data_IF_692368606413
#
_entry.id   IF_692368606413
#
_cell.length_a   1.000
_cell.length_b   1.000
_cell.length_c   1.000
_cell.angle_alpha   90.00
_cell.angle_beta   90.00
_cell.angle_gamma   90.00
#
_symmetry.space_group_name_H-M   'P 1'
#
loop_
_entity.id
_entity.type
_entity.pdbx_description
1 polymer ?
#
# COMPACT_ATOMS: atom_id res chain seq x y z
N UNK A 1 11.65 -91.48 -25.99
CA UNK A 1 10.63 -90.10 -27.13
C UNK A 1 11.63 -89.33 -27.15
N UNK A 2 11.97 -89.49 -28.01
CA UNK A 2 13.32 -88.68 -28.36
C UNK A 2 12.82 -87.48 -29.28
N UNK A 3 12.33 -86.12 -28.42
CA UNK A 3 11.80 -84.84 -28.83
C UNK A 3 12.88 -84.66 -30.18
N UNK A 4 12.77 -84.67 -31.50
CA UNK A 4 13.55 -84.81 -32.57
C UNK A 4 14.14 -83.12 -32.76
N UNK A 5 14.65 -83.02 -32.25
CA UNK A 5 15.55 -80.64 -32.47
C UNK A 5 16.00 -80.97 -33.79
N UNK A 6 14.95 -81.10 -35.03
CA UNK A 6 14.75 -80.85 -36.45
C UNK A 6 14.38 -79.04 -35.91
N UNK A 7 15.58 -78.90 -35.45
CA UNK A 7 15.21 -76.69 -35.10
C UNK A 7 15.13 -76.75 -36.82
N UNK A 8 14.00 -75.43 -37.42
CA UNK A 8 13.93 -75.41 -38.58
C UNK A 8 15.36 -74.85 -38.45
N UNK A 9 16.04 -74.81 -39.82
CA UNK A 9 17.09 -74.54 -40.38
C UNK A 9 16.30 -73.22 -41.51
N UNK A 10 16.67 -71.73 -40.33
CA UNK A 10 15.85 -70.55 -40.21
C UNK A 10 17.31 -69.99 -41.38
N UNK A 11 17.36 -70.24 -42.62
CA UNK A 11 18.51 -69.89 -43.74
C UNK A 11 18.81 -68.19 -43.08
N UNK A 12 18.08 -67.36 -42.53
CA UNK A 12 18.34 -66.22 -42.30
C UNK A 12 17.97 -65.56 -40.80
N UNK A 13 18.73 -66.27 -39.74
CA UNK A 13 19.16 -66.33 -38.33
C UNK A 13 20.37 -66.01 -38.23
N UNK A 14 21.09 -65.16 -37.89
CA UNK A 14 22.11 -65.05 -37.18
C UNK A 14 22.25 -64.87 -35.48
N UNK A 15 23.25 -65.53 -35.06
CA UNK A 15 23.38 -65.31 -33.51
C UNK A 15 24.58 -65.04 -33.14
N UNK A 16 25.21 -64.08 -32.41
CA UNK A 16 26.12 -63.33 -32.09
C UNK A 16 26.28 -63.54 -30.50
N UNK A 17 27.21 -64.94 -30.02
CA UNK A 17 27.70 -64.52 -29.08
C UNK A 17 28.38 -63.21 -28.17
N UNK A 18 27.48 -62.98 -26.53
CA UNK A 18 28.52 -61.96 -26.10
C UNK A 18 28.65 -62.31 -25.08
N UNK A 19 28.42 -62.83 -24.04
CA UNK A 19 29.07 -62.58 -22.97
C UNK A 19 28.12 -64.58 -22.22
N UNK A 20 29.39 -65.56 -21.55
CA UNK A 20 29.16 -66.17 -20.64
C UNK A 20 30.04 -65.99 -19.08
N UNK A 21 28.95 -66.36 -18.35
CA UNK A 21 29.07 -66.32 -16.93
C UNK A 21 28.90 -67.72 -15.96
N UNK A 22 28.73 -67.80 -15.03
CA UNK A 22 28.73 -69.06 -14.39
C UNK A 22 27.20 -68.96 -14.12
N UNK A 23 26.14 -67.76 -14.31
CA UNK A 23 25.22 -67.70 -14.31
C UNK A 23 24.13 -67.70 -15.05
N UNK A 24 25.27 -67.99 -16.60
CA UNK A 24 24.04 -67.46 -17.54
C UNK A 24 24.95 -67.39 -18.50
N UNK A 25 24.18 -66.86 -19.72
CA UNK A 25 25.43 -66.84 -20.91
C UNK A 25 23.59 -65.56 -21.35
N UNK A 26 24.32 -64.80 -22.58
CA UNK A 26 23.93 -63.73 -23.36
C UNK A 26 24.01 -63.80 -24.64
N UNK A 27 23.63 -63.54 -25.51
CA UNK A 27 23.85 -63.23 -27.05
C UNK A 27 23.00 -62.32 -28.05
N UNK A 28 23.39 -62.09 -29.07
CA UNK A 28 22.34 -61.04 -29.92
C UNK A 28 22.13 -62.10 -31.04
N UNK A 29 20.66 -61.87 -31.23
CA UNK A 29 19.75 -62.63 -32.21
C UNK A 29 19.35 -61.99 -33.93
N UNK A 30 20.31 -61.57 -34.74
CA UNK A 30 19.23 -61.11 -35.68
C UNK A 30 19.20 -61.80 -36.61
N UNK A 31 17.40 -61.63 -36.92
CA UNK A 31 16.66 -62.37 -37.43
C UNK A 31 16.27 -61.80 -39.38
N UNK A 32 16.66 -60.31 -39.35
CA UNK A 32 17.11 -59.75 -40.49
C UNK A 32 17.78 -58.80 -40.16
N UNK A 33 18.67 -58.27 -41.14
CA UNK A 33 19.40 -57.18 -41.19
C UNK A 33 18.46 -55.59 -41.12
N UNK A 34 19.32 -54.86 -40.77
CA UNK A 34 18.72 -53.54 -40.51
C UNK A 34 18.46 -52.83 -42.23
N UNK A 35 17.78 -52.50 -42.48
CA UNK A 35 17.09 -52.32 -43.92
C UNK A 35 17.90 -51.17 -44.72
N UNK A 36 18.54 -50.48 -43.83
CA UNK A 36 19.44 -48.87 -43.86
C UNK A 36 20.19 -49.35 -43.07
N UNK A 37 21.70 -49.42 -43.40
CA UNK A 37 23.15 -49.78 -43.22
C UNK A 37 23.81 -48.65 -42.77
N UNK A 38 23.10 -46.82 -42.30
CA UNK A 38 23.34 -46.03 -41.73
C UNK A 38 22.68 -46.11 -40.68
N UNK A 39 23.14 -45.28 -39.86
CA UNK A 39 22.46 -44.64 -38.39
C UNK A 39 21.30 -44.54 -38.13
N UNK A 40 20.77 -44.46 -37.25
CA UNK A 40 18.83 -43.87 -37.39
C UNK A 40 19.54 -42.43 -36.80
N UNK A 41 19.11 -41.35 -38.05
CA UNK A 41 19.01 -40.12 -38.11
C UNK A 41 17.98 -39.55 -37.51
N UNK A 42 17.32 -40.01 -36.16
CA UNK A 42 16.62 -39.84 -34.80
C UNK A 42 17.10 -38.49 -34.61
N UNK A 43 17.00 -37.57 -34.82
CA UNK A 43 17.33 -35.97 -33.55
C UNK A 43 18.69 -35.94 -33.68
N UNK A 44 20.18 -36.69 -34.21
CA UNK A 44 21.13 -36.49 -34.04
C UNK A 44 21.75 -34.63 -34.24
N UNK A 45 20.97 -33.98 -35.07
CA UNK A 45 20.94 -32.66 -35.03
C UNK A 45 20.33 -31.69 -34.24
N UNK A 46 19.54 -32.13 -32.87
CA UNK A 46 19.32 -31.02 -32.09
C UNK A 46 20.67 -31.25 -30.76
N UNK A 47 21.18 -30.14 -30.64
CA UNK A 47 22.22 -29.85 -29.85
C UNK A 47 21.58 -30.78 -28.78
N UNK A 48 22.13 -31.43 -27.80
CA UNK A 48 22.39 -31.94 -26.39
C UNK A 48 21.98 -30.96 -25.90
N UNK A 49 20.84 -30.26 -25.26
CA UNK A 49 20.90 -29.15 -24.30
C UNK A 49 21.68 -28.81 -23.43
N UNK A 50 22.96 -28.75 -23.17
CA UNK A 50 23.67 -28.74 -22.05
C UNK A 50 23.22 -28.35 -20.76
N UNK A 51 23.44 -29.34 -19.97
CA UNK A 51 23.12 -29.20 -18.37
C UNK A 51 23.18 -28.23 -17.64
N UNK A 52 22.16 -27.26 -17.38
CA UNK A 52 22.98 -25.95 -16.86
C UNK A 52 23.71 -26.01 -15.59
N UNK A 53 24.41 -25.45 -15.31
CA UNK A 53 26.02 -25.20 -14.73
C UNK A 53 25.00 -24.72 -13.37
N UNK A 54 26.03 -25.05 -11.98
CA UNK A 54 25.56 -24.51 -10.82
C UNK A 54 25.23 -22.78 -10.42
N UNK A 55 26.13 -22.09 -11.29
CA UNK A 55 25.47 -20.42 -11.25
C UNK A 55 24.60 -20.55 -12.03
N UNK A 56 23.93 -20.87 -12.91
CA UNK A 56 22.80 -20.88 -13.65
C UNK A 56 21.48 -21.59 -13.29
N UNK A 57 21.68 -22.15 -12.34
CA UNK A 57 20.74 -22.94 -11.40
C UNK A 57 20.61 -21.52 -10.45
N UNK A 58 21.39 -21.67 -9.60
CA UNK A 58 21.64 -20.91 -8.55
C UNK A 58 20.82 -19.12 -8.84
N UNK A 59 21.21 -18.35 -10.15
CA UNK A 59 20.35 -17.32 -10.52
C UNK A 59 19.42 -17.33 -10.88
N UNK A 60 18.44 -18.77 -10.94
CA UNK A 60 17.43 -18.56 -11.41
C UNK A 60 16.32 -19.17 -10.03
N UNK A 61 16.95 -19.27 -9.17
CA UNK A 61 16.23 -19.61 -7.60
C UNK A 61 16.24 -18.34 -6.87
N UNK A 62 17.84 -17.16 -6.94
CA UNK A 62 17.76 -16.27 -6.46
C UNK A 62 16.73 -15.32 -6.86
N UNK A 63 16.77 -15.16 -8.33
CA UNK A 63 15.46 -14.11 -9.71
C UNK A 63 13.96 -14.86 -8.62
N UNK A 64 13.40 -15.93 -8.54
CA UNK A 64 13.03 -16.39 -7.70
C UNK A 64 12.74 -16.06 -6.16
N UNK A 65 13.24 -16.16 -5.53
CA UNK A 65 13.56 -15.28 -4.01
C UNK A 65 13.25 -13.96 -4.23
N UNK A 66 13.82 -13.35 -5.34
CA UNK A 66 13.87 -11.38 -5.46
C UNK A 66 12.90 -11.26 -5.63
N UNK A 67 11.71 -12.02 -6.68
CA UNK A 67 10.38 -11.79 -7.14
C UNK A 67 9.19 -11.84 -5.73
N UNK A 68 9.46 -13.21 -5.03
CA UNK A 68 8.40 -13.38 -3.76
C UNK A 68 8.90 -12.08 -2.52
N UNK A 69 10.17 -11.18 -2.56
CA UNK A 69 10.93 -10.49 -1.08
C UNK A 69 10.22 -9.03 -2.47
N UNK A 70 9.87 -9.24 -3.33
CA UNK A 70 9.30 -7.77 -4.22
C UNK A 70 7.89 -7.47 -3.64
N UNK A 71 7.30 -8.96 -3.86
CA UNK A 71 5.67 -8.88 -3.23
C UNK A 71 5.10 -8.86 -2.19
N UNK A 72 6.08 -9.39 -1.39
CA UNK A 72 6.33 -8.82 0.18
C UNK A 72 6.50 -7.95 0.86
N UNK A 73 6.75 -6.97 0.06
CA UNK A 73 7.54 -5.91 0.09
C UNK A 73 6.74 -4.86 -0.26
N UNK A 74 5.81 -4.84 -1.68
CA UNK A 74 4.65 -3.96 -2.18
C UNK A 74 3.40 -4.48 -1.20
N UNK A 75 3.25 -5.47 -0.98
CA UNK A 75 2.02 -5.95 0.36
C UNK A 75 2.64 -5.18 1.98
N UNK A 76 3.58 -4.96 2.14
CA UNK A 76 3.73 -3.91 3.77
C UNK A 76 3.43 -2.66 3.01
N UNK A 77 4.33 -2.27 2.07
CA UNK A 77 3.88 -0.80 1.35
C UNK A 77 2.28 -0.60 1.88
N UNK A 78 1.78 -1.42 1.00
CA UNK A 78 0.45 -0.96 1.06
C UNK A 78 -0.02 -0.52 2.88
N UNK A 79 0.02 -2.31 3.23
CA UNK A 79 0.27 -1.96 4.53
C UNK A 79 0.10 -0.74 5.90
N UNK A 80 1.43 -0.22 5.02
CA UNK A 80 2.12 1.30 5.84
C UNK A 80 1.28 2.25 5.35
N UNK A 81 1.26 2.36 4.21
CA UNK A 81 -0.46 3.02 3.51
C UNK A 81 -1.25 3.11 3.93
N UNK A 82 -2.02 1.86 4.55
CA UNK A 82 -3.22 2.00 5.18
C UNK A 82 -2.87 2.33 6.66
N UNK A 83 -2.07 2.21 7.38
CA UNK A 83 -1.54 2.09 8.78
C UNK A 83 -1.99 4.16 8.97
N UNK A 84 -0.78 4.57 7.87
CA UNK A 84 -1.02 5.95 8.04
C UNK A 84 -2.02 6.96 7.58
N UNK A 85 -2.98 6.16 6.64
CA UNK A 85 -4.71 6.65 6.60
C UNK A 85 -5.11 6.68 8.13
N UNK A 86 -4.73 5.85 9.04
CA UNK A 86 -5.77 5.36 10.19
C UNK A 86 -4.99 6.46 10.76
N UNK A 87 -3.96 6.86 11.47
CA UNK A 87 -3.27 7.72 11.80
C UNK A 87 -3.77 9.21 11.60
N UNK A 88 -3.88 8.96 9.90
CA UNK A 88 -4.25 10.73 9.68
C UNK A 88 -6.05 11.02 10.15
N UNK A 89 -6.39 9.77 9.46
CA UNK A 89 -8.14 10.16 10.27
C UNK A 89 -8.27 9.70 11.76
N UNK A 90 -7.20 9.65 12.76
CA UNK A 90 -8.03 9.88 14.36
C UNK A 90 -7.14 11.29 14.11
N UNK A 91 -6.27 11.86 13.80
CA UNK A 91 -5.53 12.99 13.82
C UNK A 91 -6.48 14.23 13.60
N UNK A 92 -6.96 14.17 12.58
CA UNK A 92 -8.39 15.17 11.82
C UNK A 92 -9.42 14.85 12.48
N UNK A 93 -10.02 13.95 13.29
CA UNK A 93 -10.82 13.82 14.24
C UNK A 93 -10.54 14.84 15.61
N UNK A 94 -9.13 14.49 15.57
CA UNK A 94 -9.12 15.06 17.19
C UNK A 94 -9.07 17.13 16.47
N UNK A 95 -8.02 17.17 15.39
CA UNK A 95 -8.06 18.84 14.89
C UNK A 95 -9.26 19.40 14.67
N UNK A 96 -10.25 18.86 14.02
CA UNK A 96 -11.73 19.20 14.14
C UNK A 96 -12.33 19.90 15.55
N UNK A 97 -12.20 18.34 16.41
CA UNK A 97 -12.97 18.68 17.84
C UNK A 97 -11.94 20.40 18.27
N UNK A 98 -10.96 19.81 17.99
CA UNK A 98 -10.05 21.16 19.07
C UNK A 98 -10.25 22.47 18.06
N UNK A 99 -10.84 22.35 16.88
CA UNK A 99 -11.17 23.56 16.14
C UNK A 99 -12.70 24.23 15.99
N UNK A 100 -13.35 23.31 16.12
CA UNK A 100 -14.80 23.45 17.37
C UNK A 100 -14.43 24.26 18.17
N UNK A 101 -13.64 23.59 19.58
CA UNK A 101 -14.04 24.53 20.84
C UNK A 101 -13.26 25.38 20.64
N UNK A 102 -12.50 25.89 19.71
CA UNK A 102 -11.70 26.97 19.28
C UNK A 102 -12.22 28.22 19.13
N UNK A 103 -13.20 27.83 18.23
CA UNK A 103 -14.23 28.73 17.52
C UNK A 103 -15.40 29.06 18.22
N UNK A 104 -15.79 28.28 19.43
CA UNK A 104 -17.03 28.46 20.05
C UNK A 104 -16.54 29.53 21.31
N UNK A 105 -15.25 29.22 21.61
CA UNK A 105 -14.64 30.10 22.81
C UNK A 105 -14.40 31.36 22.15
N UNK A 106 -14.04 31.58 21.31
CA UNK A 106 -13.77 33.22 20.43
C UNK A 106 -15.36 33.37 20.39
N UNK A 107 -16.29 32.98 19.27
CA UNK A 107 -17.81 33.74 19.40
C UNK A 107 -18.17 33.87 21.08
N UNK A 108 -18.07 33.07 22.07
CA UNK A 108 -18.71 33.74 23.34
C UNK A 108 -17.63 35.09 23.69
N UNK A 109 -15.97 34.75 23.49
CA UNK A 109 -15.26 36.00 24.21
C UNK A 109 -15.71 37.20 23.24
N UNK A 110 -15.82 37.11 22.07
CA UNK A 110 -16.76 38.73 21.28
C UNK A 110 -18.16 38.88 21.58
N UNK A 111 -18.80 37.88 22.12
CA UNK A 111 -19.84 38.32 22.35
C UNK A 111 -20.43 38.73 23.85
N UNK A 112 -19.42 38.18 24.72
CA UNK A 112 -19.61 39.04 25.84
C UNK A 112 -18.75 40.66 26.37
N UNK A 113 -17.31 40.42 24.80
CA UNK A 113 -17.21 41.90 24.99
C UNK A 113 -18.28 42.94 24.42
N UNK A 114 -19.03 42.61 23.64
CA UNK A 114 -19.87 43.27 22.60
C UNK A 114 -21.25 43.17 23.43
N UNK A 115 -21.20 42.44 24.62
CA UNK A 115 -22.34 43.01 25.73
C UNK A 115 -21.86 44.16 26.15
N UNK A 116 -20.59 43.86 26.41
CA UNK A 116 -20.18 44.70 27.59
C UNK A 116 -19.79 46.06 27.40
N UNK A 117 -19.19 46.55 26.05
CA UNK A 117 -19.20 47.41 25.40
C UNK A 117 -20.61 48.19 25.37
N UNK A 118 -21.58 47.30 24.74
CA UNK A 118 -23.16 47.64 24.74
C UNK A 118 -23.52 48.92 25.83
N UNK A 119 -23.61 47.67 26.85
CA UNK A 119 -24.02 47.85 28.49
C UNK A 119 -23.20 49.28 28.86
N UNK A 120 -21.88 49.50 28.88
CA UNK A 120 -21.30 50.73 29.20
C UNK A 120 -21.64 51.79 27.96
N UNK A 121 -21.90 51.99 26.93
CA UNK A 121 -22.64 52.69 25.87
C UNK A 121 -23.96 52.88 25.98
N UNK A 122 -24.85 52.63 26.96
CA UNK A 122 -25.90 53.17 27.57
C UNK A 122 -25.60 53.83 28.62
N UNK A 123 -25.27 53.14 29.84
CA UNK A 123 -24.64 54.04 30.77
C UNK A 123 -24.24 55.05 30.52
N UNK A 124 -23.31 55.14 29.80
CA UNK A 124 -22.59 56.42 29.59
C UNK A 124 -23.79 57.37 29.13
N UNK A 125 -24.59 57.09 28.03
CA UNK A 125 -25.38 57.73 27.02
C UNK A 125 -26.91 58.54 28.13
N UNK A 126 -27.06 57.24 29.26
CA UNK A 126 -27.91 57.89 30.39
C UNK A 126 -27.22 58.80 31.30
N UNK A 127 -25.84 58.78 31.89
CA UNK A 127 -25.38 59.52 32.43
C UNK A 127 -25.17 60.83 31.93
N UNK A 128 -24.73 61.18 30.59
CA UNK A 128 -24.95 62.07 29.62
C UNK A 128 -25.89 62.41 29.70
N UNK A 129 -27.03 62.38 29.41
CA UNK A 129 -28.80 63.35 29.64
C UNK A 129 -28.61 63.66 30.52
N UNK A 130 -28.43 63.10 31.93
CA UNK A 130 -28.42 63.66 33.20
C UNK A 130 -27.79 64.69 33.62
N UNK A 131 -26.57 65.02 33.04
CA UNK A 131 -25.23 65.93 33.15
C UNK A 131 -26.10 67.14 32.50
N UNK A 132 -26.53 66.95 30.82
CA UNK A 132 -26.79 67.72 30.05
C UNK A 132 -28.37 68.62 31.23
N UNK A 133 -29.30 68.07 31.67
CA UNK A 133 -30.15 68.34 32.45
C UNK A 133 -29.46 69.28 34.08
N UNK A 134 -28.41 68.98 34.59
CA UNK A 134 -27.70 69.79 35.28
C UNK A 134 -27.17 70.83 35.07
N UNK A 135 -26.76 71.00 33.87
CA UNK A 135 -26.00 71.74 33.38
C UNK A 135 -26.96 72.96 33.14
N UNK A 136 -28.07 72.53 32.19
CA UNK A 136 -29.20 72.98 31.75
C UNK A 136 -30.24 74.00 33.55
N UNK A 137 -30.26 73.57 34.76
CA UNK A 137 -30.96 73.86 35.62
C UNK A 137 -29.56 74.80 36.26
N UNK A 138 -28.58 75.03 36.73
CA UNK A 138 -27.65 75.61 36.51
C UNK A 138 -27.49 77.20 35.61
N UNK A 139 -27.77 76.75 34.37
CA UNK A 139 -28.12 77.87 33.72
C UNK A 139 -29.76 78.48 33.66
N UNK A 140 -30.19 77.51 34.02
CA UNK A 140 -31.86 78.59 34.37
C UNK A 140 -31.56 79.70 36.04
N UNK A 141 -30.79 78.69 37.09
CA UNK A 141 -30.42 79.57 38.15
C UNK A 141 -30.00 80.79 37.73
N UNK A 142 -28.85 80.87 36.75
CA UNK A 142 -27.91 82.00 36.29
C UNK A 142 -28.69 83.02 35.42
N UNK A 143 -29.46 82.76 34.85
CA UNK A 143 -30.48 83.50 33.67
C UNK A 143 -31.25 84.49 35.17
N UNK A 144 -31.44 83.66 36.19
CA UNK A 144 -32.75 83.83 36.67
C UNK A 144 -31.97 85.65 37.58
N UNK A 145 -30.77 85.22 38.00
CA UNK A 145 -30.18 85.68 38.63
C UNK A 145 -30.05 87.15 38.15
N UNK A 146 -29.59 86.80 36.90
CA UNK A 146 -28.98 87.98 35.90
C UNK A 146 -30.21 88.77 35.32
N UNK A 147 -31.61 87.97 35.43
CA UNK A 147 -32.99 89.02 35.19
C UNK A 147 -33.31 89.57 36.74
N UNK A 148 -33.11 89.09 37.78
CA UNK A 148 -33.00 89.88 38.89
C UNK A 148 -32.04 91.24 39.35
N UNK A 149 -30.68 90.89 38.75
CA UNK A 149 -30.27 92.44 38.97
C UNK A 149 -30.55 93.34 38.23
N UNK A 150 -30.86 93.09 36.58
CA UNK A 150 -30.97 93.91 35.94
C UNK A 150 -32.37 94.66 35.88
N UNK A 151 -33.24 94.15 36.67
CA UNK A 151 -34.62 95.00 37.06
C UNK A 151 -34.73 95.79 38.33
N UNK A 152 -33.48 95.68 39.33
CA UNK A 152 -32.96 96.65 40.36
C UNK A 152 -32.24 98.20 39.88
#
# INVERSE_FOLDING_TARGET
DTVDLTWCVISDMEVIELNKRTSGQSFEVILKPPSFDGVPEFNASLPRRRDPSLEEIQKKLEAAEERRKYQEAELLKHLAEKREHEREVIQKAVEENNNFIKAAKEKLAQKMESNKENREAHLAAMLERLQEKDKHAEEVRKNKELKEEASR
#
